data_IF_335008721054
#
_entry.id   IF_335008721054
#
_cell.length_a   1.000
_cell.length_b   1.000
_cell.length_c   1.000
_cell.angle_alpha   90.00
_cell.angle_beta   90.00
_cell.angle_gamma   90.00
#
_symmetry.space_group_name_H-M   'P 1'
#
loop_
_entity.id
_entity.type
_entity.pdbx_description
1 polymer ?
#
# COMPACT_ATOMS: atom_id res chain seq x y z
N UNK A 1 34.14 -14.21 -9.51
CA UNK A 1 34.79 -12.71 -8.36
C UNK A 1 34.12 -12.80 -6.69
N UNK A 2 34.08 -13.44 -6.17
CA UNK A 2 33.60 -12.79 -4.49
C UNK A 2 34.44 -12.15 -3.45
N UNK A 3 34.79 -10.69 -3.89
CA UNK A 3 36.07 -10.08 -3.16
C UNK A 3 35.29 -8.31 -2.40
N UNK A 4 33.86 -7.82 -3.30
CA UNK A 4 33.65 -6.93 -3.14
C UNK A 4 32.04 -6.80 -2.42
N UNK A 5 31.66 -6.25 -1.88
CA UNK A 5 30.53 -5.83 -1.00
C UNK A 5 29.34 -5.98 -2.14
N UNK A 6 28.00 -5.97 -1.49
CA UNK A 6 27.40 -5.85 -2.87
C UNK A 6 27.34 -4.29 -3.14
N UNK A 7 27.19 -3.10 -2.25
CA UNK A 7 27.30 -1.81 -2.78
C UNK A 7 28.52 -1.72 -3.86
N UNK A 8 29.74 -2.05 -3.43
CA UNK A 8 31.01 -1.94 -4.42
C UNK A 8 30.61 -2.14 -5.50
N UNK A 9 29.74 -3.81 -5.57
CA UNK A 9 29.09 -4.73 -7.25
C UNK A 9 28.34 -4.05 -8.01
N UNK A 10 27.80 -2.74 -7.18
CA UNK A 10 27.21 -2.19 -8.07
C UNK A 10 27.90 -0.85 -8.88
N UNK A 11 29.14 -0.61 -8.68
CA UNK A 11 29.61 0.17 -9.52
C UNK A 11 30.20 -0.41 -10.67
N UNK A 12 29.67 0.18 -12.07
CA UNK A 12 30.52 0.01 -13.12
C UNK A 12 32.16 0.72 -12.95
N UNK A 13 32.73 0.02 -14.03
CA UNK A 13 34.43 0.29 -13.66
C UNK A 13 35.12 0.30 -12.76
N UNK A 14 34.75 -0.78 -11.42
CA UNK A 14 35.48 -0.22 -10.17
C UNK A 14 36.84 -0.24 -10.47
N UNK A 15 37.56 -1.27 -11.37
CA UNK A 15 38.74 -1.21 -11.51
C UNK A 15 39.53 0.28 -12.13
N UNK A 16 38.52 0.67 -12.43
CA UNK A 16 39.80 1.92 -12.58
C UNK A 16 39.30 3.23 -11.87
N UNK A 17 38.81 3.45 -10.85
CA UNK A 17 38.76 4.19 -9.40
C UNK A 17 39.63 3.52 -8.50
N UNK A 18 40.03 4.92 -7.86
CA UNK A 18 40.80 5.17 -6.53
C UNK A 18 39.63 4.40 -5.79
N UNK A 19 40.23 3.49 -4.65
CA UNK A 19 39.87 3.11 -3.50
C UNK A 19 39.19 4.13 -2.31
N UNK A 20 39.39 5.20 -2.29
CA UNK A 20 38.58 5.83 -1.62
C UNK A 20 37.78 6.54 -2.16
N UNK A 21 37.73 7.06 -3.39
CA UNK A 21 36.33 7.57 -3.70
C UNK A 21 35.55 6.09 -3.92
N UNK A 22 36.05 4.93 -4.17
CA UNK A 22 34.36 3.64 -4.63
C UNK A 22 34.22 3.56 -2.72
N UNK A 23 34.61 3.80 -1.96
CA UNK A 23 34.16 3.79 -0.65
C UNK A 23 33.16 4.90 -0.46
N UNK A 24 33.36 6.41 -0.72
CA UNK A 24 32.69 6.99 -1.03
C UNK A 24 31.20 6.82 -1.74
N UNK A 25 31.18 6.16 -3.29
CA UNK A 25 30.46 6.08 -4.08
C UNK A 25 29.65 5.05 -3.79
N UNK A 26 30.09 3.74 -2.84
CA UNK A 26 29.10 3.24 -2.16
C UNK A 26 28.41 3.67 -1.16
N UNK A 27 28.91 4.27 0.07
CA UNK A 27 28.46 5.10 1.03
C UNK A 27 26.93 6.23 0.11
N UNK A 28 27.39 6.80 -0.56
CA UNK A 28 26.62 7.60 -1.40
C UNK A 28 25.10 7.56 -1.60
N UNK A 29 25.56 6.08 -2.26
CA UNK A 29 24.36 5.34 -2.86
C UNK A 29 23.73 4.93 -2.14
N UNK A 30 23.99 4.38 -0.92
CA UNK A 30 23.05 4.19 0.13
C UNK A 30 21.81 5.38 0.94
N UNK A 31 22.20 6.49 0.31
CA UNK A 31 21.41 7.55 0.57
C UNK A 31 20.99 8.32 -0.16
N UNK A 32 20.89 7.89 -1.54
CA UNK A 32 19.70 7.93 -2.21
C UNK A 32 18.44 7.54 -1.88
N UNK A 33 17.31 8.56 -2.76
CA UNK A 33 16.03 8.80 -2.37
C UNK A 33 15.71 8.20 -3.25
N UNK A 34 14.75 7.75 -2.88
CA UNK A 34 13.68 7.42 -4.53
C UNK A 34 12.84 8.43 -5.51
N UNK A 35 13.08 8.39 -6.28
CA UNK A 35 12.54 9.33 -7.25
C UNK A 35 10.65 9.32 -7.73
N UNK A 36 10.15 10.11 -8.14
CA UNK A 36 8.61 9.89 -8.15
C UNK A 36 8.94 8.56 -9.95
N UNK A 37 9.77 9.27 -10.67
CA UNK A 37 9.84 7.85 -11.72
C UNK A 37 11.22 7.27 -11.47
N UNK A 38 10.92 6.07 -11.42
CA UNK A 38 12.40 5.34 -11.48
C UNK A 38 12.88 4.99 -12.73
N UNK A 39 14.22 5.22 -13.04
CA UNK A 39 14.46 4.82 -14.50
C UNK A 39 15.89 4.25 -14.21
N UNK A 40 15.56 2.63 -14.88
CA UNK A 40 17.35 1.73 -14.69
C UNK A 40 18.38 2.09 -15.29
N UNK A 41 19.39 2.25 -14.86
CA UNK A 41 20.75 2.56 -15.32
C UNK A 41 21.18 2.21 -16.52
N UNK A 42 21.66 3.19 -17.30
CA UNK A 42 21.97 2.41 -18.74
C UNK A 42 23.60 2.11 -18.95
N UNK A 43 24.13 2.39 -17.66
CA UNK A 43 25.33 1.36 -17.19
C UNK A 43 25.17 0.83 -16.08
N UNK A 44 25.22 -0.78 -16.26
CA UNK A 44 25.21 -1.54 -14.85
C UNK A 44 26.01 -2.46 -14.63
N UNK A 45 25.86 -3.14 -13.86
CA UNK A 45 26.84 -4.41 -13.54
C UNK A 45 26.52 -5.66 -13.86
N UNK A 46 25.23 -5.37 -13.72
CA UNK A 46 23.85 -6.99 -13.60
C UNK A 46 24.48 -7.48 -12.64
N UNK A 47 24.10 -6.71 -11.40
CA UNK A 47 23.79 -6.99 -9.80
C UNK A 47 22.48 -6.27 -9.63
N UNK A 48 22.04 -5.57 -10.36
CA UNK A 48 20.95 -4.96 -9.99
C UNK A 48 19.93 -5.42 -9.78
N UNK A 49 19.62 -6.39 -10.95
CA UNK A 49 18.28 -7.62 -10.62
C UNK A 49 18.44 -8.32 -9.08
N UNK A 50 19.25 -8.88 -8.95
CA UNK A 50 19.94 -9.56 -7.70
C UNK A 50 19.41 -9.03 -6.72
N UNK A 51 19.93 -7.85 -6.28
CA UNK A 51 19.73 -6.80 -5.24
C UNK A 51 18.00 -6.25 -5.22
N UNK A 52 17.76 -5.98 -6.08
CA UNK A 52 16.08 -5.72 -6.51
C UNK A 52 15.23 -6.72 -6.09
N UNK A 53 15.55 -7.95 -6.23
CA UNK A 53 14.82 -8.97 -5.95
C UNK A 53 14.84 -9.82 -4.16
N UNK A 54 16.22 -9.71 -4.10
CA UNK A 54 16.52 -10.01 -3.07
C UNK A 54 16.29 -9.10 -2.04
N UNK A 55 15.84 -7.84 -1.53
CA UNK A 55 15.98 -6.93 -0.88
C UNK A 55 14.36 -6.88 -0.44
N UNK A 56 13.48 -7.60 -0.94
CA UNK A 56 12.10 -7.58 -1.06
C UNK A 56 11.03 -6.52 -1.20
N UNK A 57 11.43 -5.82 -1.57
CA UNK A 57 10.89 -3.90 -1.88
C UNK A 57 10.20 -4.66 -3.09
N UNK A 58 10.42 -5.67 -4.48
CA UNK A 58 9.52 -5.53 -5.31
C UNK A 58 9.17 -6.81 -5.09
N UNK A 59 7.80 -7.30 -5.48
CA UNK A 59 7.10 -8.61 -5.64
C UNK A 59 7.24 -9.30 -6.57
N UNK A 60 6.96 -10.38 -6.21
CA UNK A 60 7.84 -12.01 -6.87
C UNK A 60 7.09 -12.73 -7.08
N UNK A 61 6.73 -13.52 -7.71
CA UNK A 61 6.10 -14.92 -8.18
C UNK A 61 6.90 -15.91 -7.22
N UNK A 62 5.87 -16.51 -6.12
CA UNK A 62 6.21 -17.64 -5.53
C UNK A 62 6.45 -18.88 -6.21
N UNK A 63 5.02 -19.24 -7.58
CA UNK A 63 4.29 -19.95 -8.26
C UNK A 63 4.60 -19.50 -9.81
N UNK A 64 4.65 -20.08 -10.63
CA UNK A 64 4.74 -19.62 -12.53
C UNK A 64 3.03 -19.57 -12.60
N UNK A 65 2.78 -18.94 -13.56
CA UNK A 65 1.49 -18.80 -13.77
C UNK A 65 1.17 -17.97 -14.87
N UNK A 66 -0.47 -17.93 -15.02
CA UNK A 66 -0.91 -17.05 -15.87
C UNK A 66 -1.21 -15.82 -14.75
N UNK A 67 -1.44 -14.60 -15.47
CA UNK A 67 -2.24 -13.63 -14.68
C UNK A 67 -3.75 -13.37 -15.16
N UNK A 68 -4.57 -13.38 -14.23
CA UNK A 68 -5.81 -12.98 -14.12
C UNK A 68 -6.46 -11.77 -14.02
N UNK A 69 -5.79 -11.30 -13.17
CA UNK A 69 -6.81 -9.88 -13.22
C UNK A 69 -5.49 -8.91 -12.53
N UNK A 70 -5.68 -8.10 -13.02
CA UNK A 70 -3.69 -7.05 -12.63
C UNK A 70 -5.04 -5.78 -11.96
N UNK A 71 -4.49 -5.42 -11.12
CA UNK A 71 -5.27 -4.19 -10.33
C UNK A 71 -4.04 -3.03 -9.83
N UNK A 72 -3.92 -1.79 -9.87
CA UNK A 72 -2.96 -0.79 -9.10
C UNK A 72 -2.87 -1.51 -7.35
N UNK A 73 -4.07 -1.78 -6.79
CA UNK A 73 -3.51 -2.55 -5.34
C UNK A 73 -3.28 -4.09 -5.28
N UNK A 74 -3.45 -5.17 -6.13
CA UNK A 74 -3.44 -6.25 -6.05
C UNK A 74 -4.16 -6.80 -7.54
N UNK A 75 -2.28 -8.01 -7.48
CA UNK A 75 -2.27 -8.78 -8.78
C UNK A 75 -2.81 -10.37 -8.51
N UNK A 76 -3.73 -10.66 -8.99
CA UNK A 76 -4.33 -12.31 -9.22
C UNK A 76 -3.35 -13.21 -10.42
N UNK A 77 -2.87 -14.19 -9.71
CA UNK A 77 -1.69 -14.97 -10.81
C UNK A 77 -2.63 -16.91 -10.19
N UNK A 78 -3.16 -16.72 -11.31
CA UNK A 78 -3.91 -18.40 -11.81
C UNK A 78 -2.14 -19.22 -11.79
N UNK A 79 -2.32 -20.25 -10.49
CA UNK A 79 -1.31 -21.08 -10.83
C UNK A 79 -1.26 -22.11 -11.87
N UNK A 80 0.24 -22.63 -12.08
CA UNK A 80 -0.24 -23.70 -13.47
C UNK A 80 -0.34 -24.91 -12.85
N UNK A 81 -1.29 -25.95 -13.08
CA UNK A 81 -1.37 -27.21 -12.38
C UNK A 81 -0.11 -27.85 -12.30
N UNK A 82 0.83 -28.22 -12.80
CA UNK A 82 1.93 -28.31 -12.39
C UNK A 82 2.83 -28.17 -11.09
N UNK A 83 2.47 -26.84 -10.64
CA UNK A 83 3.09 -26.42 -9.14
C UNK A 83 2.44 -26.38 -8.10
N UNK A 84 0.56 -26.82 -8.15
CA UNK A 84 -0.35 -26.91 -7.43
C UNK A 84 -0.10 -28.09 -7.01
N UNK A 85 -0.23 -27.95 -5.49
CA UNK A 85 -0.24 -29.31 -4.84
C UNK A 85 -1.36 -29.60 -4.42
N UNK A 86 -1.81 -31.09 -4.12
CA UNK A 86 -3.23 -31.39 -3.85
C UNK A 86 -3.84 -31.05 -2.36
N UNK A 87 -4.80 -30.02 -2.51
CA UNK A 87 -5.38 -29.36 -1.65
C UNK A 87 -4.86 -27.98 -1.04
N UNK A 88 -3.86 -27.25 -1.96
CA UNK A 88 -3.78 -25.73 -1.95
C UNK A 88 -4.48 -25.18 -2.90
N UNK A 89 -5.09 -24.09 -2.67
CA UNK A 89 -5.67 -23.19 -4.10
C UNK A 89 -5.14 -22.72 -5.01
N UNK A 90 -5.53 -23.34 -5.92
CA UNK A 90 -4.67 -22.71 -7.49
C UNK A 90 -4.53 -21.51 -7.85
N UNK A 91 -4.72 -19.93 -6.64
CA UNK A 91 -4.46 -18.91 -6.81
C UNK A 91 -3.78 -18.37 -5.91
N UNK A 92 -2.71 -17.25 -6.22
CA UNK A 92 -2.24 -16.73 -5.58
C UNK A 92 -2.34 -14.87 -5.28
N UNK A 93 -2.57 -14.24 -4.73
CA UNK A 93 -3.08 -13.40 -4.55
C UNK A 93 -2.14 -12.26 -4.02
N UNK A 94 -1.70 -11.20 -5.06
CA UNK A 94 -0.54 -10.03 -4.40
C UNK A 94 -0.78 -9.62 -4.06
N UNK A 95 -0.70 -8.61 -2.77
CA UNK A 95 -1.70 -7.09 -2.22
C UNK A 95 0.03 -6.25 -2.32
N UNK A 96 -0.37 -5.07 -3.21
CA UNK A 96 0.72 -4.15 -3.22
C UNK A 96 0.39 -3.34 -2.14
N UNK A 97 1.55 -2.87 -1.74
CA UNK A 97 1.53 -1.92 -0.71
C UNK A 97 2.10 -0.31 -1.45
N UNK A 98 0.92 0.79 -1.03
CA UNK A 98 0.51 1.68 -1.50
C UNK A 98 0.88 3.05 -0.25
N UNK A 99 1.77 4.32 -1.30
CA UNK A 99 1.96 4.91 -0.46
C UNK A 99 2.25 5.10 0.78
N UNK A 100 2.79 4.21 1.11
CA UNK A 100 3.23 4.00 3.06
C UNK A 100 4.50 4.72 3.35
N UNK A 101 4.63 4.93 4.44
CA UNK A 101 5.87 5.93 5.16
C UNK A 101 6.85 4.80 5.23
N UNK A 102 8.41 5.42 4.64
CA UNK A 102 9.50 4.43 5.32
C UNK A 102 9.91 5.21 7.12
N UNK A 103 10.92 4.70 7.78
CA UNK A 103 11.12 5.00 8.67
C UNK A 103 12.31 6.69 8.34
N UNK A 104 12.84 6.81 7.34
CA UNK A 104 13.57 7.93 6.80
C UNK A 104 12.54 8.68 5.99
N UNK A 105 11.00 9.10 6.24
CA UNK A 105 10.23 10.00 5.99
C UNK A 105 10.17 9.89 4.32
N UNK A 106 10.10 8.68 3.36
CA UNK A 106 10.31 8.51 2.27
C UNK A 106 9.08 8.09 1.89
N UNK A 107 8.84 7.87 0.39
CA UNK A 107 7.74 7.21 0.22
C UNK A 107 7.90 5.76 -0.30
N UNK A 108 6.68 4.48 0.08
CA UNK A 108 7.56 2.98 -0.67
C UNK A 108 6.20 3.02 -0.81
N UNK A 109 5.88 2.54 -2.36
CA UNK A 109 4.76 2.70 -3.39
C UNK A 109 5.11 1.05 -4.67
N UNK A 110 4.25 0.10 -4.35
CA UNK A 110 4.91 -0.60 -5.42
C UNK A 110 3.90 -0.10 -6.49
N UNK A 111 4.48 -0.58 -7.82
CA UNK A 111 3.23 -0.21 -9.14
C UNK A 111 3.42 -1.97 -9.34
N UNK A 112 2.65 -2.46 -9.97
CA UNK A 112 2.50 -3.77 -11.18
C UNK A 112 3.28 -3.75 -12.65
N UNK A 113 3.86 -4.61 -12.70
CA UNK A 113 4.58 -4.49 -14.12
C UNK A 113 3.87 -5.23 -15.45
N UNK A 114 3.60 -6.67 -14.75
CA UNK A 114 2.70 -7.45 -15.44
C UNK A 114 0.81 -6.90 -16.21
N UNK A 115 0.53 -7.73 -16.88
CA UNK A 115 -0.79 -7.46 -17.69
C UNK A 115 -1.10 -8.80 -17.52
N UNK A 116 -2.68 -8.19 -17.90
CA UNK A 116 -3.74 -9.44 -17.59
C UNK A 116 -3.21 -10.84 -18.57
N UNK A 117 -3.25 -11.89 -18.65
CA UNK A 117 -2.88 -12.95 -19.66
C UNK A 117 -1.43 -12.77 -19.73
N UNK A 118 -0.70 -12.56 -19.23
CA UNK A 118 0.97 -12.73 -19.26
C UNK A 118 1.64 -13.87 -18.49
N UNK A 119 1.62 -14.65 -18.92
CA UNK A 119 2.75 -16.28 -18.63
C UNK A 119 4.05 -15.40 -17.96
N UNK A 120 3.74 -16.21 -16.17
CA UNK A 120 4.82 -16.05 -15.71
C UNK A 120 5.82 -17.09 -15.29
N UNK A 121 7.17 -16.81 -14.67
CA UNK A 121 7.53 -18.24 -14.18
C UNK A 121 8.05 -17.99 -12.61
N UNK A 122 8.24 -18.78 -11.82
CA UNK A 122 8.77 -19.02 -10.76
C UNK A 122 9.44 -18.08 -10.44
N UNK A 123 9.69 -17.12 -9.69
CA UNK A 123 11.04 -16.40 -9.07
C UNK A 123 10.47 -15.11 -10.14
N UNK A 124 9.48 -14.71 -10.96
CA UNK A 124 9.52 -13.35 -11.81
C UNK A 124 8.80 -12.15 -10.56
N UNK A 125 9.27 -11.28 -11.35
CA UNK A 125 8.91 -9.59 -10.61
C UNK A 125 7.78 -9.06 -10.90
N UNK A 126 6.45 -9.16 -10.52
CA UNK A 126 5.18 -8.76 -10.80
C UNK A 126 4.70 -7.33 -10.26
N UNK A 127 5.80 -6.62 -9.35
CA UNK A 127 5.59 -5.40 -8.96
C UNK A 127 7.02 -5.11 -8.81
N UNK A 128 7.48 -3.76 -9.21
CA UNK A 128 8.23 -2.78 -8.83
C UNK A 128 7.70 -2.06 -7.14
N UNK A 129 9.07 -1.95 -6.64
CA UNK A 129 9.11 -1.06 -5.70
C UNK A 129 9.61 0.19 -5.71
N UNK A 130 9.97 1.25 -4.62
CA UNK A 130 10.43 2.17 -4.72
C UNK A 130 11.91 1.80 -5.28
N UNK A 131 12.34 2.70 -6.51
CA UNK A 131 13.59 2.75 -6.88
C UNK A 131 14.37 1.54 -7.26
N UNK A 132 13.06 0.86 -8.11
CA UNK A 132 13.21 -0.04 -8.65
C UNK A 132 12.70 0.06 -10.46
N UNK A 133 13.04 -0.50 -11.47
CA UNK A 133 12.40 -0.29 -12.62
C UNK A 133 12.61 -1.77 -13.62
N UNK A 134 11.47 -2.41 -14.13
CA UNK A 134 11.30 -3.98 -14.58
C UNK A 134 12.33 -4.74 -13.78
N UNK A 135 12.30 -4.81 -12.42
CA UNK A 135 12.69 -6.03 -11.59
C UNK A 135 14.60 -5.38 -10.96
N UNK A 136 14.78 -4.47 -12.16
CA UNK A 136 16.44 -3.64 -11.84
C UNK A 136 16.61 -2.43 -10.50
N UNK A 137 17.10 -2.55 -10.39
CA UNK A 137 17.54 -1.45 -8.95
C UNK A 137 18.17 -0.19 -9.67
N UNK A 138 17.35 0.82 -9.61
CA UNK A 138 17.35 2.06 -9.79
C UNK A 138 17.23 3.34 -9.43
N UNK A 139 18.43 3.55 -8.32
CA UNK A 139 18.18 4.71 -7.24
C UNK A 139 18.49 6.21 -8.19
N UNK A 140 18.62 6.26 -9.04
CA UNK A 140 18.64 7.92 -9.38
C UNK A 140 17.96 7.41 -11.05
N UNK A 141 18.32 8.52 -11.63
CA UNK A 141 18.26 9.22 -13.41
C UNK A 141 19.29 9.05 -14.52
N UNK A 142 19.57 8.96 -15.38
CA UNK A 142 20.53 8.67 -16.34
C UNK A 142 20.46 10.28 -16.98
N UNK A 143 21.66 10.87 -17.06
CA UNK A 143 21.68 12.63 -17.43
C UNK A 143 22.53 12.32 -18.30
N UNK A 144 22.66 13.51 -19.57
CA UNK A 144 23.48 13.82 -20.65
C UNK A 144 24.37 14.83 -19.71
N UNK A 145 25.51 14.71 -19.39
CA UNK A 145 26.72 15.32 -18.92
C UNK A 145 27.87 15.51 -19.82
N UNK A 146 28.06 17.09 -19.83
CA UNK A 146 28.93 17.48 -20.81
C UNK A 146 30.53 18.12 -19.51
N UNK A 147 31.20 17.52 -19.68
CA UNK A 147 32.65 17.54 -19.19
C UNK A 147 33.23 19.45 -19.57
N UNK A 148 32.73 20.69 -19.26
CA UNK A 148 33.16 21.63 -19.62
C UNK A 148 33.28 22.71 -18.35
N UNK A 149 34.37 23.73 -18.54
CA UNK A 149 33.95 24.43 -17.53
C UNK A 149 32.49 25.82 -18.12
N UNK A 150 31.87 26.03 -17.13
CA UNK A 150 30.78 27.12 -17.88
C UNK A 150 30.86 28.06 -16.39
N UNK A 151 31.62 29.20 -17.14
CA UNK A 151 31.42 30.47 -16.46
C UNK A 151 31.58 30.62 -14.73
N UNK A 152 32.10 29.47 -14.22
CA UNK A 152 32.70 29.68 -12.85
C UNK A 152 31.63 28.35 -12.10
N UNK A 153 30.24 28.83 -12.69
CA UNK A 153 29.14 28.04 -12.17
C UNK A 153 29.47 26.93 -11.66
N UNK A 154 30.38 26.17 -12.14
CA UNK A 154 30.83 24.74 -12.08
C UNK A 154 31.92 24.84 -10.96
N UNK A 155 32.54 25.62 -10.30
CA UNK A 155 33.83 25.99 -9.97
C UNK A 155 33.79 24.76 -8.38
N UNK A 156 34.86 24.10 -8.40
CA UNK A 156 34.86 23.01 -7.36
C UNK A 156 34.02 22.18 -8.08
N UNK A 157 33.40 21.64 -7.01
CA UNK A 157 32.32 20.03 -6.93
C UNK A 157 30.95 20.66 -7.44
N UNK A 158 30.68 22.22 -7.63
CA UNK A 158 29.34 22.69 -8.00
C UNK A 158 28.99 21.98 -9.15
N UNK A 159 27.50 21.42 -9.24
CA UNK A 159 26.96 20.83 -10.29
C UNK A 159 26.00 22.09 -10.94
N UNK A 160 26.24 22.43 -12.30
CA UNK A 160 25.32 22.94 -12.66
C UNK A 160 23.87 22.29 -13.61
N UNK A 161 22.86 22.60 -13.20
CA UNK A 161 21.55 21.45 -13.43
C UNK A 161 20.89 22.79 -14.68
N UNK A 162 20.35 21.71 -15.63
CA UNK A 162 19.51 22.78 -16.58
C UNK A 162 17.89 23.07 -16.15
N UNK A 163 17.14 23.28 -16.27
CA UNK A 163 15.77 24.01 -15.78
C UNK A 163 14.60 23.10 -16.30
N UNK A 164 15.36 22.19 -17.69
CA UNK A 164 14.90 21.23 -18.43
C UNK A 164 14.62 20.08 -17.33
N UNK A 165 15.32 20.15 -16.73
CA UNK A 165 15.27 18.84 -15.45
C UNK A 165 14.39 19.34 -14.58
N UNK A 166 14.28 20.16 -14.01
CA UNK A 166 12.79 20.89 -13.16
C UNK A 166 11.86 20.60 -13.55
N UNK A 167 11.98 21.12 -15.17
CA UNK A 167 9.91 20.69 -15.90
C UNK A 167 9.70 19.34 -15.81
N UNK A 168 10.47 18.40 -16.63
CA UNK A 168 10.18 17.02 -16.45
C UNK A 168 10.33 16.31 -15.22
N UNK A 169 10.42 16.43 -13.97
CA UNK A 169 10.22 16.12 -12.57
C UNK A 169 11.43 14.94 -12.50
N UNK A 170 12.19 14.80 -13.02
CA UNK A 170 13.30 13.91 -12.91
C UNK A 170 13.77 13.45 -10.98
N UNK A 171 13.99 15.06 -10.87
CA UNK A 171 14.61 14.19 -9.09
C UNK A 171 13.62 15.08 -7.78
N UNK A 172 12.01 14.93 -8.58
CA UNK A 172 11.13 15.10 -7.64
C UNK A 172 11.12 13.75 -6.93
N UNK A 173 10.65 14.12 -5.58
CA UNK A 173 10.75 12.82 -4.47
C UNK A 173 9.29 13.20 -3.72
N UNK A 174 8.52 12.39 -2.92
CA UNK A 174 7.54 11.55 -2.14
C UNK A 174 8.21 11.93 -0.81
N UNK A 175 7.64 12.77 -0.23
CA UNK A 175 7.98 12.43 1.13
C UNK A 175 6.60 12.29 2.53
N UNK A 176 6.47 11.31 2.92
CA UNK A 176 5.49 11.31 3.72
C UNK A 176 5.55 11.62 5.50
N UNK A 177 5.29 12.22 6.03
CA UNK A 177 5.41 12.63 7.44
C UNK A 177 4.42 12.14 8.36
N UNK A 178 4.31 11.53 9.82
CA UNK A 178 3.18 11.42 10.19
C UNK A 178 3.63 12.22 11.27
N UNK A 179 1.97 13.25 11.45
CA UNK A 179 1.89 14.37 12.96
C UNK A 179 0.97 13.86 13.36
N UNK A 180 1.58 13.55 15.39
CA UNK A 180 0.23 13.12 15.97
C UNK A 180 0.22 13.68 17.05
N UNK A 181 -0.88 13.85 17.28
CA UNK A 181 -2.05 14.83 18.68
C UNK A 181 -2.45 13.74 19.55
N UNK A 182 -1.66 14.17 20.66
CA UNK A 182 -2.35 12.87 21.53
C UNK A 182 -3.15 14.02 22.65
N UNK A 183 -4.63 13.83 23.11
CA UNK A 183 -5.34 14.09 24.31
C UNK A 183 -4.93 13.43 25.33
N UNK A 184 -4.77 13.98 26.74
CA UNK A 184 -4.81 13.51 28.22
C UNK A 184 -4.98 14.35 28.60
N UNK A 185 -5.47 13.52 29.86
CA UNK A 185 -5.88 13.76 31.18
C UNK A 185 -5.24 14.75 31.83
N UNK A 186 -5.31 15.95 32.16
CA UNK A 186 -4.92 16.75 32.97
C UNK A 186 -5.33 17.09 34.69
N UNK A 187 -4.61 17.55 35.22
CA UNK A 187 -5.41 17.61 36.55
C UNK A 187 -6.32 18.73 36.95
N UNK A 188 -6.28 19.32 35.72
CA UNK A 188 -7.62 20.57 35.64
C UNK A 188 -8.83 20.25 34.47
N UNK A 189 -8.50 19.10 34.24
CA UNK A 189 -9.78 18.35 33.41
C UNK A 189 -8.76 17.49 32.30
N UNK A 190 -9.63 16.66 31.70
CA UNK A 190 -9.39 16.17 30.12
C UNK A 190 -9.35 16.88 29.27
N UNK A 191 -8.40 17.16 28.18
CA UNK A 191 -8.13 17.38 27.15
C UNK A 191 -9.08 16.86 26.04
N UNK A 192 -9.96 17.76 25.08
CA UNK A 192 -10.87 17.27 24.35
C UNK A 192 -10.08 18.04 22.52
N UNK A 193 -10.29 16.77 21.94
CA UNK A 193 -10.43 17.22 20.15
C UNK A 193 -11.70 17.51 19.71
N UNK A 194 -11.59 18.52 19.29
CA UNK A 194 -13.23 19.38 19.09
C UNK A 194 -12.71 20.32 18.14
N UNK A 195 -13.14 21.29 16.92
CA UNK A 195 -13.81 22.08 16.11
C UNK A 195 -14.40 23.07 16.69
N UNK A 196 -14.55 23.23 18.14
CA UNK A 196 -14.71 24.65 18.58
C UNK A 196 -13.16 24.89 19.25
N UNK A 197 -12.22 25.61 18.64
CA UNK A 197 -10.91 26.40 18.99
C UNK A 197 -11.34 28.04 19.53
N UNK A 198 -11.05 28.49 20.24
CA UNK A 198 -10.94 29.77 20.96
C UNK A 198 -9.78 30.70 20.13
N UNK A 199 -10.18 32.21 19.82
CA UNK A 199 -9.41 32.39 18.83
C UNK A 199 -8.83 32.34 17.56
N UNK A 200 -9.66 31.29 16.90
CA UNK A 200 -9.62 31.05 15.47
C UNK A 200 -10.45 31.91 14.86
N UNK A 201 -10.12 31.97 13.27
CA UNK A 201 -10.78 32.59 12.49
C UNK A 201 -11.74 31.33 11.51
N UNK A 202 -12.82 31.66 10.96
CA UNK A 202 -13.57 30.98 10.36
C UNK A 202 -12.97 30.12 8.90
N UNK A 203 -12.23 30.52 8.85
CA UNK A 203 -11.43 30.61 7.32
C UNK A 203 -10.30 29.10 7.58
N UNK A 204 -9.74 28.83 8.76
CA UNK A 204 -9.16 27.96 9.35
C UNK A 204 -9.89 26.85 10.11
N UNK A 205 -10.95 27.00 10.74
CA UNK A 205 -12.34 25.77 10.74
C UNK A 205 -12.39 25.22 9.95
N UNK A 206 -13.00 25.85 8.51
CA UNK A 206 -13.08 25.47 7.14
C UNK A 206 -12.42 23.94 6.36
N UNK A 207 -11.19 23.77 7.21
CA UNK A 207 -10.81 22.20 6.64
C UNK A 207 -10.79 21.36 7.51
N UNK A 208 -11.42 21.67 9.17
CA UNK A 208 -11.82 20.75 9.85
C UNK A 208 -13.07 20.05 9.58
N UNK A 209 -13.34 18.85 9.87
CA UNK A 209 -14.66 18.18 10.26
C UNK A 209 -15.13 18.77 11.78
N UNK A 210 -16.77 18.28 11.82
CA UNK A 210 -17.31 17.91 13.41
C UNK A 210 -16.61 18.01 14.87
N UNK A 211 -15.72 16.81 13.88
CA UNK A 211 -14.70 16.37 15.31
C UNK A 211 -13.82 17.30 15.33
N UNK A 212 -13.71 18.72 14.35
CA UNK A 212 -12.01 18.96 14.71
C UNK A 212 -11.25 18.33 14.10
N UNK A 213 -10.76 17.15 12.92
CA UNK A 213 -9.99 16.69 12.52
C UNK A 213 -9.85 17.28 11.03
N UNK A 214 -8.96 17.09 10.07
CA UNK A 214 -8.44 17.79 9.13
C UNK A 214 -9.56 16.53 8.20
N UNK A 215 -10.16 16.91 6.80
CA UNK A 215 -10.23 16.18 5.52
C UNK A 215 -9.40 15.40 5.56
N UNK A 216 -9.32 14.04 5.12
CA UNK A 216 -8.53 13.27 3.97
C UNK A 216 -8.71 13.98 2.52
N UNK A 217 -7.28 14.49 1.90
CA UNK A 217 -7.48 15.13 0.38
C UNK A 217 -7.56 16.55 0.76
N UNK A 218 -7.25 16.88 1.48
CA UNK A 218 -7.23 18.61 2.27
C UNK A 218 -5.74 18.97 1.87
N UNK A 219 -5.53 20.10 0.94
CA UNK A 219 -4.01 20.51 0.64
C UNK A 219 -3.91 21.50 2.20
N UNK A 220 -2.88 21.67 2.63
CA UNK A 220 -2.64 22.03 3.96
C UNK A 220 -1.24 22.76 3.85
N UNK A 221 -1.08 24.07 3.99
CA UNK A 221 0.24 25.10 3.85
C UNK A 221 0.74 24.91 5.84
N UNK A 222 2.04 25.59 5.85
CA UNK A 222 2.58 26.10 7.06
C UNK A 222 1.57 26.89 8.12
N UNK A 223 1.03 26.16 9.30
CA UNK A 223 0.52 27.26 10.39
C UNK A 223 -1.20 26.79 10.09
N UNK A 224 -1.76 26.14 9.15
CA UNK A 224 -3.18 25.58 9.09
C UNK A 224 -2.57 24.54 10.34
N UNK A 225 -4.29 24.38 10.82
CA UNK A 225 -4.68 23.42 11.93
C UNK A 225 -4.68 21.91 11.15
N UNK A 226 -4.28 20.76 12.01
CA UNK A 226 -4.47 19.25 11.45
C UNK A 226 -5.50 18.77 12.30
N UNK A 227 -5.50 18.92 13.92
CA UNK A 227 -6.37 18.69 14.74
C UNK A 227 -6.21 19.47 15.78
N UNK A 228 -7.80 19.85 16.02
CA UNK A 228 -8.25 20.84 16.64
C UNK A 228 -7.90 20.58 18.59
N UNK A 229 -7.25 20.98 19.39
CA UNK A 229 -7.03 20.57 20.19
C UNK A 229 -7.35 21.00 21.57
N UNK A 230 -7.97 20.91 22.81
CA UNK A 230 -8.40 22.35 23.89
C UNK A 230 -8.01 21.57 25.09
N UNK A 231 -7.45 22.25 25.64
CA UNK A 231 -6.63 22.44 27.14
C UNK A 231 -7.61 23.31 27.89
N UNK A 232 -8.01 22.49 28.97
CA UNK A 232 -8.93 23.50 30.18
C UNK A 232 -7.74 24.27 30.69
N UNK A 233 -7.79 25.56 31.49
CA UNK A 233 -7.14 26.38 31.54
C UNK A 233 -7.74 26.67 33.19
N UNK A 234 -6.41 26.48 34.10
CA UNK A 234 -6.64 27.43 35.44
C UNK A 234 -7.48 28.62 34.90
N UNK A 235 -8.01 29.17 35.99
CA UNK A 235 -8.36 30.59 36.57
C UNK A 235 -6.93 31.68 36.85
N UNK A 236 -6.69 32.53 35.56
CA UNK A 236 -5.74 32.89 35.82
C UNK A 236 -6.07 34.59 35.97
N UNK A 237 -5.41 34.89 37.33
CA UNK A 237 -5.90 36.07 37.68
C UNK A 237 -4.78 37.48 36.41
N UNK A 238 -5.94 37.96 35.71
CA UNK A 238 -6.14 38.92 34.88
C UNK A 238 -5.20 39.68 35.44
N UNK A 239 -4.35 40.95 35.05
CA UNK A 239 -3.69 42.13 35.24
C UNK A 239 -5.28 43.54 34.99
N UNK A 240 -5.25 44.35 36.19
CA UNK A 240 -5.93 45.58 35.62
C UNK A 240 -6.50 46.25 34.32
N UNK A 241 -4.87 45.80 33.36
CA UNK A 241 -5.58 46.65 32.54
C UNK A 241 -6.32 45.62 31.34
N UNK A 242 -6.19 44.39 31.53
CA UNK A 242 -7.06 42.61 31.24
C UNK A 242 -8.13 43.24 31.89
N UNK A 243 -8.19 42.89 32.82
CA UNK A 243 -9.77 43.20 32.63
C UNK A 243 -10.74 44.70 32.65
N UNK A 244 -10.10 45.93 32.29
CA UNK A 244 -10.57 46.92 31.80
C UNK A 244 -11.16 46.76 30.43
N UNK A 245 -10.22 46.02 29.82
CA UNK A 245 -9.87 45.57 28.35
C UNK A 245 -11.16 44.41 27.62
N UNK A 246 -10.93 43.78 28.62
CA UNK A 246 -12.23 42.37 29.19
C UNK A 246 -13.64 43.73 29.20
N UNK A 247 -13.86 44.28 30.20
CA UNK A 247 -14.99 45.04 30.39
C UNK A 247 -15.38 45.72 29.75
N UNK A 248 -14.46 46.61 28.50
CA UNK A 248 -14.95 47.60 27.23
C UNK A 248 -15.84 46.53 26.36
N UNK A 249 -14.71 45.36 25.86
CA UNK A 249 -15.17 44.51 24.78
C UNK A 249 -16.15 43.45 24.86
N UNK A 250 -16.06 43.42 26.21
CA UNK A 250 -17.33 41.85 26.29
C UNK A 250 -16.59 40.98 26.25
N UNK A 251 -15.68 40.33 25.34
CA UNK A 251 -14.97 39.18 25.38
C UNK A 251 -15.41 38.33 26.60
N UNK A 252 -15.73 37.05 26.76
CA UNK A 252 -15.56 36.24 27.30
C UNK A 252 -13.96 35.70 27.61
N UNK A 253 -13.76 35.10 28.80
CA UNK A 253 -12.67 34.44 28.72
C UNK A 253 -12.93 33.26 28.17
N UNK A 254 -12.50 32.60 27.02
CA UNK A 254 -12.38 30.99 27.11
C UNK A 254 -11.85 30.50 28.07
N UNK A 255 -12.20 29.72 29.23
CA UNK A 255 -11.46 28.77 30.16
C UNK A 255 -10.82 27.68 29.72
N UNK A 256 -10.36 27.56 28.11
CA UNK A 256 -9.75 26.81 27.48
C UNK A 256 -9.05 27.43 26.64
N UNK A 257 -7.80 26.88 26.55
CA UNK A 257 -6.62 27.19 25.80
C UNK A 257 -6.29 26.30 24.48
N UNK A 258 -5.92 26.62 23.13
CA UNK A 258 -5.47 26.17 22.21
C UNK A 258 -4.33 25.42 22.33
N UNK A 259 -4.31 24.12 22.47
CA UNK A 259 -2.99 23.66 21.81
C UNK A 259 -3.27 22.60 20.97
N UNK A 260 -4.01 22.85 19.76
CA UNK A 260 -4.20 22.27 18.57
C UNK A 260 -2.98 21.77 17.31
N UNK A 261 -2.89 20.55 17.23
CA UNK A 261 -2.01 20.63 16.05
C UNK A 261 -1.60 21.09 15.09
N UNK A 262 -0.24 21.88 14.48
CA UNK A 262 -0.39 22.44 13.47
C UNK A 262 0.66 21.99 12.36
N UNK A 263 0.41 22.32 11.15
CA UNK A 263 1.61 22.09 10.17
C UNK A 263 2.82 22.18 10.54
N UNK A 264 3.99 22.21 10.50
CA UNK A 264 5.20 22.71 11.29
C UNK A 264 5.73 23.86 9.73
N UNK A 265 6.27 24.88 10.36
CA UNK A 265 6.33 25.80 9.54
C UNK A 265 7.45 25.39 7.92
N UNK A 266 7.54 25.76 7.14
CA UNK A 266 8.15 25.24 5.60
C UNK A 266 7.61 24.10 5.35
N UNK A 267 6.71 23.24 5.80
CA UNK A 267 5.95 21.98 5.17
C UNK A 267 5.00 22.43 4.30
N UNK A 268 4.47 22.41 3.56
CA UNK A 268 3.35 22.64 2.60
C UNK A 268 3.08 20.86 1.66
N UNK A 269 1.57 19.98 1.92
CA UNK A 269 1.31 18.97 1.08
C UNK A 269 0.13 19.07 1.08
N UNK A 270 -0.52 17.59 0.73
CA UNK A 270 -1.85 17.35 1.20
C UNK A 270 -1.94 15.99 2.18
N UNK A 271 -2.91 15.91 2.63
CA UNK A 271 -3.07 14.97 3.68
C UNK A 271 -3.74 13.61 2.91
N UNK A 272 -3.09 12.35 3.36
CA UNK A 272 -3.25 11.40 2.71
C UNK A 272 -4.15 10.45 3.50
N UNK A 273 -4.15 10.44 4.64
CA UNK A 273 -4.73 9.55 5.80
C UNK A 273 -4.57 10.12 6.93
N UNK A 274 -5.57 9.81 7.73
CA UNK A 274 -5.71 9.56 9.33
C UNK A 274 -6.31 8.96 10.21
N UNK A 275 -5.75 8.32 11.05
CA UNK A 275 -5.99 7.30 12.34
C UNK A 275 -6.32 8.05 13.56
N UNK A 276 -7.28 7.52 14.22
CA UNK A 276 -7.48 7.93 15.37
C UNK A 276 -7.70 6.39 16.28
N UNK A 277 -6.95 6.86 17.11
CA UNK A 277 -6.98 5.81 18.52
C UNK A 277 -7.78 5.93 19.69
N UNK A 278 -8.73 5.80 19.89
CA UNK A 278 -9.84 6.10 21.13
C UNK A 278 -9.27 4.75 22.39
N UNK A 279 -9.03 5.38 23.19
CA UNK A 279 -8.75 4.10 24.67
C UNK A 279 -10.09 3.21 24.69
N UNK A 280 -10.39 2.18 25.40
CA UNK A 280 -11.02 1.79 25.61
C UNK A 280 -11.71 2.03 26.89
N UNK A 281 -13.14 2.27 26.87
CA UNK A 281 -14.41 2.95 28.00
C UNK A 281 -14.11 4.12 27.53
N UNK A 282 -13.87 5.03 26.34
CA UNK A 282 -14.31 6.38 26.22
C UNK A 282 -14.87 5.93 25.05
N UNK A 283 -15.89 7.11 24.99
CA UNK A 283 -16.97 7.22 24.11
C UNK A 283 -16.59 7.44 22.59
N UNK A 284 -16.56 6.57 21.47
CA UNK A 284 -16.37 6.83 20.26
C UNK A 284 -16.70 8.03 19.24
N UNK A 285 -15.66 9.29 19.54
CA UNK A 285 -16.73 10.16 18.21
C UNK A 285 -16.76 9.46 16.59
N UNK A 286 -18.20 10.28 16.27
CA UNK A 286 -18.70 9.80 15.03
C UNK A 286 -17.73 9.68 14.07
N UNK A 287 -16.61 10.46 13.65
CA UNK A 287 -15.50 10.41 12.97
C UNK A 287 -14.10 8.67 13.11
N UNK A 288 -14.43 8.46 14.51
CA UNK A 288 -13.98 6.71 14.90
C UNK A 288 -14.61 5.88 14.20
N UNK A 289 -15.56 6.03 14.51
CA UNK A 289 -16.61 5.13 14.26
C UNK A 289 -17.00 4.64 12.87
N UNK A 290 -16.77 6.28 11.87
CA UNK A 290 -17.40 6.04 10.56
C UNK A 290 -15.60 5.53 10.17
N UNK A 291 -14.40 5.70 10.15
CA UNK A 291 -13.11 4.95 10.00
C UNK A 291 -13.22 3.55 10.40
N UNK A 292 -13.49 3.14 11.47
CA UNK A 292 -13.62 1.56 11.65
C UNK A 292 -14.43 1.14 10.98
N UNK A 293 -15.49 1.32 10.67
CA UNK A 293 -16.77 1.27 9.40
C UNK A 293 -16.25 0.85 8.26
N UNK A 294 -15.65 1.83 7.82
CA UNK A 294 -14.68 1.88 6.62
C UNK A 294 -13.74 1.18 6.25
N UNK A 295 -13.20 0.92 7.66
CA UNK A 295 -11.76 -0.68 7.65
C UNK A 295 -12.32 -1.38 7.73
N UNK A 296 -13.81 -1.82 8.28
CA UNK A 296 -14.41 -3.45 8.79
C UNK A 296 -15.12 -3.60 6.71
N UNK A 297 -15.55 -2.45 6.36
CA UNK A 297 -16.46 -2.27 4.66
C UNK A 297 -15.06 -3.16 4.33
N UNK A 298 -13.49 -2.62 3.95
CA UNK A 298 -12.79 -2.96 3.11
C UNK A 298 -12.33 -4.23 3.19
N UNK A 299 -12.02 -4.63 4.46
CA UNK A 299 -11.85 -5.87 4.93
C UNK A 299 -12.80 -6.71 4.66
N UNK A 300 -14.32 -6.84 4.65
CA UNK A 300 -15.09 -7.14 4.22
C UNK A 300 -15.06 -7.77 2.70
N UNK A 301 -15.09 -6.59 1.95
CA UNK A 301 -15.00 -6.70 0.56
C UNK A 301 -13.73 -7.40 0.58
N UNK A 302 -12.74 -7.12 1.07
CA UNK A 302 -11.13 -7.89 0.42
C UNK A 302 -11.23 -9.21 0.18
N UNK A 303 -12.26 -9.58 1.55
CA UNK A 303 -12.27 -11.35 1.86
C UNK A 303 -13.11 -11.58 0.81
N UNK A 304 -14.29 -10.85 0.40
CA UNK A 304 -15.49 -11.14 -0.93
C UNK A 304 -14.90 -11.10 -1.61
N UNK A 305 -13.92 -10.55 -2.60
CA UNK A 305 -13.27 -10.49 -3.61
C UNK A 305 -12.36 -12.11 -3.66
N UNK A 306 -11.75 -11.86 -2.48
CA UNK A 306 -10.97 -13.57 -2.43
C UNK A 306 -11.44 -14.85 -2.76
N UNK A 307 -12.64 -14.91 -1.84
CA UNK A 307 -13.68 -15.72 -2.06
C UNK A 307 -14.21 -15.59 -3.36
N UNK A 308 -14.39 -14.97 -4.26
CA UNK A 308 -14.84 -15.00 -5.39
C UNK A 308 -13.94 -15.29 -6.76
N UNK A 309 -13.13 -14.61 -6.57
CA UNK A 309 -11.79 -15.13 -6.88
C UNK A 309 -11.35 -16.58 -6.61
N UNK A 310 -11.10 -17.72 -5.58
CA UNK A 310 -11.44 -18.46 -5.00
C UNK A 310 -12.23 -19.87 -5.62
N UNK A 311 -13.54 -19.30 -5.65
CA UNK A 311 -14.39 -20.01 -6.34
C UNK A 311 -14.64 -19.98 -7.57
N UNK A 312 -14.38 -19.26 -8.46
CA UNK A 312 -14.07 -19.04 -9.61
C UNK A 312 -12.83 -19.98 -10.70
N UNK A 313 -11.90 -19.70 -9.88
CA UNK A 313 -10.92 -21.14 -10.25
C UNK A 313 -11.43 -22.40 -9.45
N UNK A 314 -11.74 -22.83 -8.52
CA UNK A 314 -12.58 -23.96 -8.11
C UNK A 314 -13.34 -24.63 -9.03
N UNK A 315 -14.34 -23.43 -9.60
CA UNK A 315 -15.11 -24.08 -10.60
C UNK A 315 -14.84 -24.22 -12.19
N UNK A 316 -13.35 -23.64 -12.39
CA UNK A 316 -13.00 -23.77 -13.60
C UNK A 316 -11.85 -24.66 -13.48
N UNK A 317 -11.61 -25.18 -12.44
CA UNK A 317 -10.52 -26.82 -12.68
C UNK A 317 -11.71 -28.12 -11.85
N UNK A 318 -12.47 -27.75 -11.83
CA UNK A 318 -13.88 -28.14 -11.65
C UNK A 318 -14.28 -29.14 -13.03
N UNK A 319 -14.79 -27.44 -14.07
CA UNK A 319 -15.08 -27.80 -15.06
C UNK A 319 -13.88 -28.66 -16.51
N UNK A 320 -12.85 -28.14 -15.89
CA UNK A 320 -11.88 -29.05 -16.78
C UNK A 320 -11.41 -30.39 -16.33
N UNK A 321 -11.62 -30.93 -14.89
CA UNK A 321 -11.91 -32.13 -14.45
C UNK A 321 -13.30 -32.85 -15.14
N UNK A 322 -14.01 -32.44 -15.22
CA UNK A 322 -15.47 -32.97 -15.65
C UNK A 322 -15.54 -33.20 -17.22
N UNK A 323 -15.55 -32.31 -17.98
CA UNK A 323 -15.20 -32.12 -19.57
C UNK A 323 -14.70 -33.01 -19.96
N UNK A 324 -15.13 -34.40 -20.78
CA UNK A 324 -14.67 -35.31 -21.42
C UNK A 324 -14.91 -36.41 -20.56
N UNK A 325 -14.90 -36.66 -19.36
CA UNK A 325 -15.25 -37.90 -18.60
C UNK A 325 -16.54 -38.33 -18.55
N UNK A 326 -16.48 -39.93 -18.45
CA UNK A 326 -17.83 -40.36 -18.62
C UNK A 326 -18.60 -40.56 -16.97
N UNK A 327 -19.67 -40.08 -16.80
CA UNK A 327 -20.67 -40.53 -15.77
C UNK A 327 -21.72 -41.21 -15.37
N UNK A 328 -21.22 -41.53 -14.03
CA UNK A 328 -22.11 -42.83 -13.95
C UNK A 328 -23.89 -42.32 -13.10
N UNK A 329 -23.47 -40.66 -12.86
CA UNK A 329 -25.31 -40.30 -12.69
C UNK A 329 -24.61 -38.69 -12.31
N UNK A 330 -25.49 -37.99 -12.74
CA UNK A 330 -25.92 -36.54 -12.03
C UNK A 330 -27.25 -35.56 -11.96
N UNK A 331 -27.47 -34.95 -11.21
CA UNK A 331 -28.57 -33.84 -11.19
C UNK A 331 -28.87 -33.77 -12.87
N UNK A 332 -30.12 -33.26 -12.92
CA UNK A 332 -31.04 -33.00 -14.59
C UNK A 332 -30.84 -34.24 -15.44
N UNK A 333 -30.87 -35.39 -14.88
CA UNK A 333 -31.22 -36.90 -15.78
C UNK A 333 -29.83 -36.74 -16.74
N UNK A 334 -29.10 -37.01 -16.65
CA UNK A 334 -27.41 -37.46 -17.32
C UNK A 334 -27.81 -38.59 -16.55
N UNK A 335 -27.62 -39.62 -17.97
CA UNK A 335 -27.51 -41.32 -18.13
C UNK A 335 -25.87 -41.72 -18.32
N UNK A 336 -26.34 -42.62 -17.50
CA UNK A 336 -25.11 -43.72 -17.40
C UNK A 336 -24.27 -43.61 -18.41
N UNK A 337 -22.63 -43.03 -18.47
CA UNK A 337 -22.37 -43.55 -20.17
C UNK A 337 -21.76 -42.37 -20.77
N UNK A 338 -22.65 -41.18 -20.79
CA UNK A 338 -22.39 -40.04 -21.58
C UNK A 338 -20.99 -39.18 -21.03
N UNK A 339 -20.79 -38.20 -21.66
CA UNK A 339 -19.58 -37.18 -21.98
C UNK A 339 -20.11 -36.26 -21.43
N UNK A 340 -19.50 -35.45 -20.23
CA UNK A 340 -20.26 -33.80 -20.24
C UNK A 340 -19.43 -33.41 -21.23
N UNK A 341 -20.53 -32.39 -21.79
CA UNK A 341 -20.02 -31.69 -22.77
C UNK A 341 -20.63 -29.95 -21.80
N UNK A 342 -19.36 -29.09 -22.35
CA UNK A 342 -19.39 -27.63 -21.62
C UNK A 342 -20.50 -26.59 -21.88
N UNK A 343 -21.55 -27.44 -22.54
CA UNK A 343 -22.75 -26.81 -22.72
C UNK A 343 -24.04 -27.27 -21.61
N UNK A 344 -23.54 -28.64 -20.96
CA UNK A 344 -24.89 -29.08 -19.96
C UNK A 344 -24.10 -28.31 -18.34
N UNK A 345 -22.57 -27.81 -18.47
CA UNK A 345 -21.98 -27.31 -17.12
C UNK A 345 -22.53 -25.91 -17.05
N UNK A 346 -22.96 -25.03 -17.89
CA UNK A 346 -23.25 -23.87 -18.12
C UNK A 346 -24.92 -23.25 -17.77
N UNK A 347 -25.31 -24.76 -18.37
CA UNK A 347 -26.81 -24.77 -17.66
C UNK A 347 -26.98 -25.48 -16.07
N UNK A 348 -26.30 -25.41 -15.52
CA UNK A 348 -26.30 -26.11 -14.26
C UNK A 348 -26.17 -24.95 -12.83
N UNK A 349 -26.63 -24.81 -12.03
CA UNK A 349 -26.30 -23.57 -10.73
C UNK A 349 -25.26 -24.55 -10.43
N UNK A 350 -24.03 -23.37 -10.08
CA UNK A 350 -22.45 -23.82 -9.69
C UNK A 350 -22.46 -24.99 -8.36
N UNK A 351 -23.34 -24.58 -7.72
CA UNK A 351 -23.40 -25.99 -6.23
C UNK A 351 -23.58 -27.19 -6.87
N UNK A 352 -24.38 -27.43 -7.69
CA UNK A 352 -25.05 -28.94 -8.34
C UNK A 352 -23.43 -29.56 -8.99
N UNK A 353 -22.79 -28.87 -9.31
CA UNK A 353 -21.57 -29.32 -10.29
C UNK A 353 -21.18 -30.40 -9.40
N UNK A 354 -21.07 -30.33 -7.90
CA UNK A 354 -20.49 -31.37 -6.78
C UNK A 354 -21.16 -32.58 -6.68
N UNK A 355 -22.21 -32.36 -6.81
CA UNK A 355 -23.29 -33.74 -7.13
C UNK A 355 -23.09 -34.86 -8.29
N UNK A 356 -22.27 -34.09 -9.47
CA UNK A 356 -22.32 -34.99 -10.47
C UNK A 356 -20.91 -36.18 -10.31
N UNK A 357 -21.70 -37.51 -10.58
CA UNK A 357 -20.69 -38.80 -9.99
C UNK A 357 -20.19 -39.63 -11.25
N UNK A 358 -18.89 -39.27 -11.40
CA UNK A 358 -17.98 -39.81 -12.29
C UNK A 358 -17.70 -41.75 -12.70
N UNK A 359 -17.58 -42.02 -13.52
CA UNK A 359 -17.39 -43.83 -13.69
C UNK A 359 -15.72 -43.84 -13.42
N UNK A 360 -15.07 -42.76 -12.80
CA UNK A 360 -13.36 -42.95 -12.42
C UNK A 360 -13.14 -42.22 -11.36
N UNK A 361 -12.94 -43.55 -9.98
CA UNK A 361 -12.87 -43.43 -8.70
C UNK A 361 -11.72 -42.41 -8.88
N UNK A 362 -10.63 -42.29 -9.04
CA UNK A 362 -9.81 -40.94 -8.61
C UNK A 362 -10.18 -39.88 -9.62
N UNK A 363 -11.25 -39.86 -10.10
CA UNK A 363 -11.73 -38.94 -10.50
C UNK A 363 -12.90 -37.67 -9.48
N UNK A 364 -14.02 -39.01 -8.58
CA UNK A 364 -14.20 -39.14 -7.57
C UNK A 364 -14.18 -38.26 -6.26
N UNK A 365 -12.77 -38.71 -6.06
CA UNK A 365 -11.70 -38.66 -5.13
C UNK A 365 -10.95 -37.28 -4.86
N UNK A 366 -10.94 -36.60 -6.41
CA UNK A 366 -10.57 -35.50 -6.40
C UNK A 366 -11.70 -34.39 -6.11
N UNK A 367 -12.89 -35.01 -6.94
CA UNK A 367 -14.27 -33.65 -7.10
C UNK A 367 -14.47 -33.52 -5.18
N UNK A 368 -14.42 -34.79 -4.62
CA UNK A 368 -14.80 -34.69 -3.25
C UNK A 368 -13.32 -34.34 -2.15
N UNK A 369 -12.38 -33.57 -2.47
CA UNK A 369 -11.23 -32.89 -1.98
C UNK A 369 -11.54 -31.58 -2.70
N UNK A 370 -12.00 -31.53 -3.87
CA UNK A 370 -11.87 -30.00 -4.36
C UNK A 370 -13.36 -29.43 -3.34
N UNK A 371 -14.39 -30.35 -3.02
CA UNK A 371 -15.38 -29.56 -2.57
C UNK A 371 -15.46 -29.22 -0.68
N UNK A 372 -14.00 -30.41 -0.52
CA UNK A 372 -14.03 -30.17 1.20
C UNK A 372 -13.21 -29.19 1.43
N UNK A 373 -12.18 -28.55 -0.12
CA UNK A 373 -11.25 -27.40 0.41
C UNK A 373 -11.97 -26.38 -0.10
N UNK A 374 -13.21 -26.37 -0.42
CA UNK A 374 -14.04 -25.12 -0.64
C UNK A 374 -14.67 -24.68 0.68
N UNK A 375 -15.28 -26.07 0.96
CA UNK A 375 -15.85 -25.77 2.40
C UNK A 375 -15.03 -24.88 3.84
N UNK A 376 -13.59 -25.68 3.87
CA UNK A 376 -12.67 -24.74 4.65
C UNK A 376 -12.40 -24.11 4.51
N UNK A 377 -12.19 -23.33 3.41
CA UNK A 377 -11.75 -21.79 2.58
C UNK A 377 -12.92 -20.74 3.31
N UNK A 378 -14.36 -21.56 3.08
CA UNK A 378 -15.61 -20.38 3.57
C UNK A 378 -14.98 -20.49 4.97
N UNK A 379 -15.31 -21.73 5.40
CA UNK A 379 -15.18 -21.30 7.13
C UNK A 379 -14.00 -21.11 7.61
N UNK A 380 -13.23 -20.84 7.20
CA UNK A 380 -12.01 -19.62 7.85
C UNK A 380 -12.03 -18.55 7.17
N UNK A 381 -12.54 -17.96 6.19
CA UNK A 381 -13.00 -16.86 5.72
C UNK A 381 -13.72 -16.11 6.54
N UNK A 382 -14.98 -16.78 7.24
CA UNK A 382 -15.48 -16.67 8.36
C UNK A 382 -14.56 -16.34 9.67
N UNK A 383 -13.97 -17.56 9.94
CA UNK A 383 -13.77 -17.38 10.99
C UNK A 383 -12.67 -15.45 11.02
N UNK A 384 -11.74 -15.44 10.23
CA UNK A 384 -11.02 -14.13 9.44
C UNK A 384 -11.99 -13.17 9.76
N UNK A 385 -12.96 -13.12 9.35
CA UNK A 385 -14.11 -11.96 9.31
C UNK A 385 -14.54 -11.62 10.58
N UNK A 386 -14.80 -12.88 11.24
CA UNK A 386 -15.29 -12.92 13.06
C UNK A 386 -14.40 -12.34 14.17
N UNK A 387 -12.16 -12.35 13.95
CA UNK A 387 -11.53 -12.52 14.15
C UNK A 387 -11.67 -10.82 14.05
N UNK A 388 -11.82 -10.07 13.35
CA UNK A 388 -11.74 -8.87 12.56
C UNK A 388 -12.75 -8.17 13.18
N UNK A 389 -13.73 -8.36 13.91
CA UNK A 389 -14.73 -7.98 14.62
C UNK A 389 -14.84 -7.57 16.37
#
# INVERSE_FOLDING_TARGET
>A
KQIVSVAASLIPFLEHDDANRALMGSNMQRQAVPTLRAEKPLVGTGMERAVAIDSGVTVVAKRGGVVDSVDASRIVVRVNDDETKAGEAGVDIYNLTKYTRSNQNTCINQRPLVHTGDVIARGDVLGDGPSTDMGDLALGQNMLVAFMPWNGYNFEDSILISERVVQEDRYTTIHIEELTCVARDTKLGSEEITGDIPNVGESALAKLDESGIIYIGAEVLSGDILVGKVTPKGETQLTPEEKLLRAIFGEKASDVKDTSLRVPTGMNGTVIDVQVFTRDGVEKDKRALDIEESHLAKVKKDLLDQLRIYEDDLFHRVEKLLVGKLVTGGPAGLRTGHKVEKGYLHDLPRNKWFEIRLADDNANEQLEQLGETLKQHQSDSEKLFAEKR
#
